data_IF_919123530300
#
_entry.id   IF_919123530300
#
_cell.length_a   1.000
_cell.length_b   1.000
_cell.length_c   1.000
_cell.angle_alpha   90.00
_cell.angle_beta   90.00
_cell.angle_gamma   90.00
#
_symmetry.space_group_name_H-M   'P 1'
#
loop_
_entity.id
_entity.type
_entity.pdbx_description
1 polymer ?
#
# COMPACT_ATOMS: atom_id res chain seq x y z
N UNK A 1 -26.88 40.78 -10.16
CA UNK A 1 -25.73 39.37 -10.25
C UNK A 1 -26.56 38.11 -10.94
N UNK A 2 -26.26 37.74 -11.71
CA UNK A 2 -26.82 36.40 -12.29
C UNK A 2 -26.00 34.85 -11.86
N UNK A 3 -26.74 34.17 -10.86
CA UNK A 3 -26.29 33.07 -10.15
C UNK A 3 -26.49 32.08 -11.55
N UNK A 4 -25.60 31.41 -11.51
CA UNK A 4 -25.02 30.30 -12.92
C UNK A 4 -25.53 28.92 -11.88
N UNK A 5 -25.39 27.67 -12.73
CA UNK A 5 -25.98 26.88 -12.16
C UNK A 5 -24.63 25.55 -12.55
N UNK A 6 -23.59 24.87 -11.58
CA UNK A 6 -22.57 23.70 -11.59
C UNK A 6 -23.42 22.85 -13.19
N UNK A 7 -22.63 22.11 -13.86
CA UNK A 7 -22.81 20.91 -14.45
C UNK A 7 -22.74 19.38 -13.04
N UNK A 8 -23.77 18.97 -13.65
CA UNK A 8 -24.54 17.99 -13.52
C UNK A 8 -23.37 17.31 -12.26
N UNK A 9 -23.55 16.64 -11.37
CA UNK A 9 -22.01 16.06 -10.21
C UNK A 9 -21.31 17.06 -10.29
N UNK A 10 -21.50 18.19 -9.59
CA UNK A 10 -20.44 19.25 -9.01
C UNK A 10 -21.42 20.13 -8.50
N UNK A 11 -20.46 19.90 -7.21
CA UNK A 11 -21.23 20.63 -5.55
C UNK A 11 -20.55 22.67 -5.99
N UNK A 12 -19.20 22.87 -6.58
CA UNK A 12 -19.05 23.84 -6.71
C UNK A 12 -18.00 24.04 -7.89
N UNK A 13 -18.07 25.24 -8.63
CA UNK A 13 -17.82 25.30 -9.74
C UNK A 13 -17.38 27.01 -9.91
N UNK A 14 -15.87 26.54 -10.95
CA UNK A 14 -15.57 28.56 -11.04
C UNK A 14 -16.59 29.10 -12.43
N UNK A 15 -16.26 30.47 -12.73
CA UNK A 15 -17.07 31.35 -13.18
C UNK A 15 -16.90 31.07 -14.67
N UNK A 16 -15.34 29.75 -15.17
CA UNK A 16 -15.55 29.01 -16.24
C UNK A 16 -16.33 27.75 -16.62
N UNK A 17 -16.86 27.70 -15.66
CA UNK A 17 -17.83 26.11 -15.39
C UNK A 17 -16.99 24.94 -15.24
N UNK A 18 -15.72 25.39 -14.68
CA UNK A 18 -14.65 23.73 -14.39
C UNK A 18 -15.13 23.81 -12.71
N UNK A 19 -15.63 22.11 -12.83
CA UNK A 19 -15.91 21.43 -11.45
C UNK A 19 -15.23 21.65 -10.54
N UNK A 20 -15.17 22.52 -9.30
CA UNK A 20 -13.96 22.53 -8.47
C UNK A 20 -14.17 21.21 -7.11
N UNK A 21 -15.50 20.97 -7.13
CA UNK A 21 -15.94 19.99 -5.96
C UNK A 21 -17.12 18.67 -6.54
N UNK A 22 -16.86 17.52 -6.55
CA UNK A 22 -17.60 17.12 -6.68
C UNK A 22 -18.98 16.01 -6.10
N UNK A 23 -20.28 15.94 -6.16
CA UNK A 23 -21.14 15.04 -5.56
C UNK A 23 -20.40 14.00 -5.14
N UNK A 24 -21.33 13.64 -4.14
CA UNK A 24 -20.91 11.93 -4.16
C UNK A 24 -20.93 10.86 -4.90
N UNK A 25 -19.96 9.98 -5.16
CA UNK A 25 -19.95 9.38 -6.41
C UNK A 25 -19.76 9.80 -7.92
N UNK A 26 -19.37 10.92 -7.85
CA UNK A 26 -18.73 11.83 -9.23
C UNK A 26 -17.50 12.44 -8.90
N UNK A 27 -16.68 12.53 -10.03
CA UNK A 27 -15.08 12.85 -10.01
C UNK A 27 -15.01 13.81 -11.12
N UNK A 28 -13.56 14.53 -10.89
CA UNK A 28 -13.56 15.51 -12.25
C UNK A 28 -13.28 15.05 -13.41
N UNK A 29 -13.27 14.94 -14.39
CA UNK A 29 -13.03 14.54 -15.55
C UNK A 29 -11.34 15.18 -16.49
N UNK A 30 -10.83 14.64 -15.91
CA UNK A 30 -9.45 15.34 -16.12
C UNK A 30 -8.25 14.46 -14.86
N UNK A 31 -7.54 13.62 -15.49
CA UNK A 31 -6.73 12.28 -15.44
C UNK A 31 -6.77 11.59 -14.29
N UNK A 32 -7.37 10.43 -14.01
CA UNK A 32 -7.50 9.61 -13.39
C UNK A 32 -6.45 8.91 -13.06
N UNK A 33 -5.81 9.09 -12.23
CA UNK A 33 -4.62 7.99 -11.75
C UNK A 33 -5.45 6.48 -11.60
N UNK A 34 -4.67 5.89 -11.91
CA UNK A 34 -5.42 4.47 -11.82
C UNK A 34 -5.27 3.70 -10.43
N UNK A 35 -5.95 3.26 -10.03
CA UNK A 35 -5.63 2.18 -8.03
C UNK A 35 -5.63 3.45 -7.51
N UNK A 36 -6.25 4.84 -7.53
CA UNK A 36 -6.70 6.01 -6.72
C UNK A 36 -7.51 6.15 -6.16
N UNK A 37 -7.37 5.78 -4.13
CA UNK A 37 -8.84 6.29 -3.72
C UNK A 37 -8.95 7.63 -3.52
N UNK A 38 -8.23 8.47 -3.32
CA UNK A 38 -8.63 9.64 -2.98
C UNK A 38 -7.57 10.69 -3.90
N UNK A 39 -8.45 11.57 -4.55
CA UNK A 39 -6.98 12.67 -4.90
C UNK A 39 -7.52 14.05 -4.15
N UNK A 40 -6.27 14.87 -4.34
CA UNK A 40 -6.06 16.38 -4.20
C UNK A 40 -6.76 17.37 -5.22
N UNK A 41 -7.86 17.99 -4.34
CA UNK A 41 -8.40 18.73 -5.41
C UNK A 41 -8.07 19.99 -5.72
N UNK A 42 -7.25 19.95 -7.06
CA UNK A 42 -6.23 21.31 -7.67
C UNK A 42 -5.19 20.75 -8.39
N UNK A 43 -4.66 19.71 -8.15
CA UNK A 43 -3.70 19.51 -9.02
C UNK A 43 -3.87 18.09 -9.96
N UNK A 44 -4.71 17.38 -9.86
CA UNK A 44 -4.74 15.99 -9.97
C UNK A 44 -4.32 15.09 -9.50
N UNK A 45 -3.19 14.99 -8.48
CA UNK A 45 -2.63 14.03 -7.52
C UNK A 45 -2.89 13.43 -6.73
N UNK A 46 -3.23 11.96 -7.06
CA UNK A 46 -3.54 11.40 -6.17
C UNK A 46 -2.72 11.25 -4.39
N UNK A 47 -3.55 11.51 -3.61
CA UNK A 47 -3.52 11.37 -1.92
C UNK A 47 -3.52 10.44 -1.17
N UNK A 48 -4.22 9.51 -1.97
CA UNK A 48 -4.44 7.93 -1.41
C UNK A 48 -4.80 6.77 -2.61
N UNK A 49 -3.63 6.04 -2.39
CA UNK A 49 -3.47 4.61 -3.32
C UNK A 49 -5.41 3.78 -2.85
N UNK A 50 -5.79 2.94 -3.58
CA UNK A 50 -6.97 1.69 -3.38
C UNK A 50 -5.47 0.60 -2.65
N UNK A 51 -6.26 -0.17 -2.09
CA UNK A 51 -5.50 -1.09 -0.95
C UNK A 51 -4.67 -2.20 -1.94
N UNK A 52 -3.29 -2.36 -1.76
CA UNK A 52 -2.52 -3.33 -2.37
C UNK A 52 -2.11 -2.07 -3.70
N UNK A 53 -1.64 -1.07 -3.32
CA UNK A 53 -1.22 0.36 -4.00
C UNK A 53 -0.57 1.11 -3.06
N UNK A 54 0.40 1.84 -3.85
CA UNK A 54 1.35 2.61 -2.82
C UNK A 54 1.57 4.03 -3.53
N UNK A 55 1.83 5.39 -2.70
CA UNK A 55 2.16 6.66 -3.55
C UNK A 55 3.21 6.51 -4.23
N UNK A 56 2.69 6.83 -5.48
CA UNK A 56 4.56 7.12 -6.31
C UNK A 56 4.67 8.56 -6.78
N UNK A 57 5.82 9.28 -7.02
CA UNK A 57 5.50 10.62 -7.11
C UNK A 57 6.09 10.44 -8.55
N UNK A 58 5.77 11.45 -9.36
CA UNK A 58 5.94 11.14 -10.75
C UNK A 58 6.95 12.66 -11.20
N UNK A 59 8.19 12.34 -12.08
CA UNK A 59 9.04 13.35 -12.11
C UNK A 59 8.41 14.61 -12.75
N UNK A 60 7.43 14.46 -13.38
CA UNK A 60 6.23 15.43 -13.54
C UNK A 60 5.80 16.65 -13.08
N UNK A 61 5.72 16.32 -11.56
CA UNK A 61 5.74 16.62 -10.43
C UNK A 61 3.53 16.17 -9.54
N UNK A 62 3.30 14.99 -10.63
CA UNK A 62 2.20 14.25 -10.39
C UNK A 62 2.48 13.35 -9.22
N UNK A 63 1.45 12.42 -8.44
CA UNK A 63 1.35 11.40 -8.35
C UNK A 63 1.09 10.14 -8.64
N UNK A 64 1.43 8.70 -9.06
CA UNK A 64 0.71 7.46 -9.38
C UNK A 64 0.61 6.52 -8.28
N UNK A 65 -0.60 5.53 -8.28
CA UNK A 65 -0.26 4.43 -7.58
C UNK A 65 0.22 3.34 -8.45
N UNK A 66 0.93 2.69 -7.93
CA UNK A 66 1.53 1.08 -7.74
C UNK A 66 1.33 0.28 -7.36
N UNK A 67 1.31 -0.54 -7.66
CA UNK A 67 0.94 -2.34 -7.12
C UNK A 67 2.14 -2.10 -5.91
N UNK A 68 1.64 -2.87 -4.48
CA UNK A 68 2.72 -3.01 -3.68
C UNK A 68 3.40 -4.68 -3.97
N UNK A 69 5.11 -4.19 -3.67
CA UNK A 69 5.53 -5.60 -3.72
C UNK A 69 4.46 -6.63 -3.18
N UNK A 70 4.94 -7.80 -3.78
CA UNK A 70 4.18 -9.00 -3.04
C UNK A 70 4.62 -9.51 -1.86
N UNK A 71 3.46 -9.08 -0.75
CA UNK A 71 3.27 -10.40 0.46
C UNK A 71 3.57 -8.98 0.72
N UNK A 72 3.57 -7.84 0.65
CA UNK A 72 3.76 -6.39 1.22
C UNK A 72 2.20 -6.02 2.25
N UNK A 73 2.33 -6.00 3.59
CA UNK A 73 0.94 -5.67 4.43
C UNK A 73 0.81 -4.10 4.25
N UNK A 74 1.85 -3.10 4.17
CA UNK A 74 1.96 -1.48 3.84
C UNK A 74 2.83 -0.81 2.87
N UNK A 75 2.82 -0.52 1.80
CA UNK A 75 3.43 0.14 0.85
C UNK A 75 2.86 1.66 0.97
N UNK A 76 2.24 2.01 1.53
CA UNK A 76 1.26 3.70 1.65
C UNK A 76 2.86 4.65 1.15
N UNK A 77 3.53 4.42 1.35
CA UNK A 77 4.88 5.46 0.66
C UNK A 77 6.09 5.13 -0.39
N UNK A 78 5.35 4.51 -1.04
CA UNK A 78 5.95 3.43 -2.45
C UNK A 78 5.99 2.01 -3.16
N UNK A 79 6.58 2.04 -3.93
CA UNK A 79 6.66 0.39 -4.28
C UNK A 79 7.26 -0.51 -3.31
N UNK A 80 8.39 0.19 -2.62
CA UNK A 80 9.19 -0.39 -1.60
C UNK A 80 8.55 -0.68 -0.03
N UNK A 81 8.27 -2.00 -0.01
CA UNK A 81 7.44 -2.21 1.58
C UNK A 81 8.50 -1.62 2.79
N UNK A 82 7.36 -1.20 3.61
CA UNK A 82 7.70 -0.75 5.28
C UNK A 82 7.79 -1.76 6.45
N UNK A 83 6.96 -2.62 5.49
CA UNK A 83 6.93 -4.16 6.63
C UNK A 83 5.94 -5.43 5.80
N UNK A 84 6.32 -6.43 5.81
CA UNK A 84 5.95 -7.75 5.04
C UNK A 84 5.62 -8.39 5.66
N UNK A 85 4.14 -9.35 5.50
CA UNK A 85 3.39 -10.16 5.95
C UNK A 85 4.10 -11.20 6.76
N UNK A 86 3.31 -11.87 7.45
CA UNK A 86 4.12 -12.69 7.87
C UNK A 86 4.61 -14.06 7.37
N UNK A 87 5.68 -14.49 7.24
CA UNK A 87 6.47 -15.72 6.52
C UNK A 87 7.63 -14.93 5.30
N UNK A 88 7.43 -13.76 5.59
CA UNK A 88 8.22 -12.51 4.71
C UNK A 88 9.09 -11.87 5.40
N UNK A 89 10.39 -11.75 5.48
CA UNK A 89 11.78 -10.59 5.48
C UNK A 89 11.95 -9.48 4.52
N UNK A 90 11.58 -8.26 5.36
CA UNK A 90 11.78 -7.34 4.33
C UNK A 90 13.50 -7.24 4.29
N UNK A 91 13.57 -7.02 2.86
CA UNK A 91 15.73 -7.10 2.33
C UNK A 91 15.69 -5.65 2.23
N UNK A 92 16.75 -5.02 2.46
CA UNK A 92 17.57 -4.02 2.06
C UNK A 92 16.90 -2.77 1.32
N UNK A 93 16.82 -3.92 -0.36
CA UNK A 93 16.21 -3.01 -1.45
C UNK A 93 14.28 -2.67 -0.79
N UNK A 94 14.15 -3.07 -0.25
CA UNK A 94 12.36 -2.68 0.19
C UNK A 94 11.95 -3.86 -0.50
N UNK A 95 11.79 -4.86 -0.66
CA UNK A 95 11.33 -6.65 -1.58
C UNK A 95 11.20 -7.09 -0.13
N UNK A 96 9.97 -7.73 -0.12
CA UNK A 96 9.63 -9.11 0.82
C UNK A 96 10.29 -10.36 -0.01
N UNK A 97 10.95 -10.98 0.73
CA UNK A 97 11.56 -12.16 0.83
C UNK A 97 10.95 -12.97 1.49
N UNK A 98 10.41 -14.45 0.86
CA UNK A 98 9.61 -15.38 1.44
C UNK A 98 11.07 -16.17 2.77
N UNK A 99 10.77 -16.39 3.47
CA UNK A 99 11.69 -17.42 5.12
C UNK A 99 11.68 -19.07 4.40
N UNK A 100 13.09 -18.99 3.99
CA UNK A 100 12.89 -20.80 3.63
C UNK A 100 12.85 -21.81 4.88
N UNK A 101 12.78 -21.40 5.73
CA UNK A 101 12.15 -22.50 6.75
C UNK A 101 10.22 -22.32 7.40
N UNK A 102 9.94 -23.73 6.52
CA UNK A 102 8.18 -23.22 6.20
C UNK A 102 7.55 -23.30 7.66
N UNK A 103 8.44 -23.91 8.64
CA UNK A 103 7.46 -23.66 10.43
C UNK A 103 7.89 -21.97 10.46
N UNK A 104 8.48 -21.41 9.69
CA UNK A 104 8.90 -19.96 9.93
C UNK A 104 7.89 -18.66 10.34
N UNK A 105 7.05 -18.24 11.03
CA UNK A 105 5.77 -17.37 11.22
C UNK A 105 6.84 -16.02 10.79
N UNK A 106 8.20 -15.80 11.65
CA UNK A 106 8.53 -14.36 11.34
C UNK A 106 9.92 -14.70 10.78
N UNK A 107 10.85 -13.98 9.82
CA UNK A 107 12.15 -13.67 9.76
C UNK A 107 13.15 -12.54 9.32
N UNK A 108 13.95 -12.27 9.80
CA UNK A 108 14.97 -11.22 9.83
C UNK A 108 15.68 -11.15 8.16
N UNK A 109 15.56 -12.66 7.86
CA UNK A 109 16.48 -12.40 6.34
C UNK A 109 15.63 -13.94 5.89
N UNK A 110 15.84 -14.43 4.89
CA UNK A 110 15.34 -15.53 4.07
C UNK A 110 16.00 -16.52 4.57
N UNK A 111 16.98 -16.82 5.52
CA UNK A 111 17.84 -17.85 6.57
C UNK A 111 17.61 -17.78 7.75
N UNK A 112 16.80 -16.36 7.97
CA UNK A 112 17.67 -16.16 9.83
C UNK A 112 15.80 -16.39 10.26
N UNK A 113 15.58 -17.10 10.98
CA UNK A 113 14.03 -17.40 11.36
C UNK A 113 13.96 -16.72 12.94
N UNK A 114 13.07 -15.83 13.50
CA UNK A 114 12.81 -14.73 14.68
C UNK A 114 11.50 -15.46 15.39
N UNK A 115 11.41 -16.03 14.93
CA UNK A 115 9.72 -16.57 15.50
C UNK A 115 9.12 -18.08 14.62
N UNK A 116 8.91 -19.03 15.19
CA UNK A 116 8.68 -20.16 14.77
C UNK A 116 7.21 -20.25 15.09
N UNK A 117 6.45 -21.10 14.23
CA UNK A 117 5.15 -21.79 14.68
C UNK A 117 5.06 -22.64 15.90
N UNK A 118 3.83 -22.74 16.40
CA UNK A 118 3.61 -23.45 17.89
C UNK A 118 4.66 -25.00 17.39
N UNK A 119 4.59 -25.64 18.34
CA UNK A 119 5.84 -26.91 18.12
C UNK A 119 6.80 -27.02 17.59
N UNK A 120 7.44 -25.48 17.54
CA UNK A 120 9.08 -25.43 17.26
C UNK A 120 9.31 -24.05 17.84
N UNK A 121 10.76 -24.46 17.94
CA UNK A 121 11.60 -23.25 18.47
C UNK A 121 12.60 -22.66 17.49
N UNK A 122 13.20 -21.58 17.65
CA UNK A 122 13.83 -21.07 16.67
C UNK A 122 15.36 -21.20 17.33
N UNK A 123 16.32 -22.34 16.80
CA UNK A 123 17.48 -22.86 17.41
C UNK A 123 18.51 -22.13 15.66
N UNK A 124 19.59 -21.32 16.36
CA UNK A 124 20.35 -20.96 15.50
C UNK A 124 19.55 -20.22 14.16
N UNK A 125 18.86 -19.47 13.88
CA UNK A 125 17.75 -18.77 13.16
C UNK A 125 17.15 -19.73 12.31
N UNK A 126 16.99 -21.02 12.56
CA UNK A 126 16.00 -22.11 12.00
C UNK A 126 15.48 -22.59 13.38
N UNK A 127 13.69 -23.27 12.41
CA UNK A 127 12.82 -23.53 13.35
C UNK A 127 12.54 -25.30 13.58
N UNK A 128 12.89 -26.05 15.05
CA UNK A 128 13.42 -27.38 15.33
C UNK A 128 11.97 -27.24 16.13
N UNK A 129 11.90 -28.81 16.07
CA UNK A 129 10.45 -29.38 16.50
C UNK A 129 11.31 -29.20 18.22
N UNK A 130 10.39 -28.59 18.70
CA UNK A 130 10.44 -29.06 19.82
C UNK A 130 10.29 -30.11 21.11
N UNK A 131 11.07 -30.84 21.89
CA UNK A 131 10.87 -32.17 22.25
C UNK A 131 9.77 -31.63 23.53
N UNK A 132 9.23 -30.91 23.76
CA UNK A 132 7.98 -30.78 24.09
C UNK A 132 7.04 -30.70 23.30
N UNK A 133 5.84 -31.70 23.56
CA UNK A 133 4.44 -30.71 22.57
C UNK A 133 4.06 -29.82 22.97
N UNK A 134 3.91 -28.85 23.99
CA UNK A 134 3.12 -27.32 24.54
C UNK A 134 4.05 -26.33 24.30
N UNK A 135 5.47 -26.55 23.79
CA UNK A 135 6.39 -25.00 23.03
C UNK A 135 5.87 -24.74 22.39
N UNK A 136 5.63 -23.18 22.82
CA UNK A 136 5.08 -22.27 21.66
C UNK A 136 4.50 -20.92 22.32
#
# INVERSE_FOLDING_TARGET
GTCQTCPAGCNQCAPNGSCQSCEDGYKKAGGRVAHCAACNDGTGACSACEYGYGLHSTAAGGTTCLPCEKACGDCRAGPKCAGCVGGYALARNGTCVACVDKNCVTCSSAKTCTSCAAGFEAVAGKCTPCADPNCG
#
